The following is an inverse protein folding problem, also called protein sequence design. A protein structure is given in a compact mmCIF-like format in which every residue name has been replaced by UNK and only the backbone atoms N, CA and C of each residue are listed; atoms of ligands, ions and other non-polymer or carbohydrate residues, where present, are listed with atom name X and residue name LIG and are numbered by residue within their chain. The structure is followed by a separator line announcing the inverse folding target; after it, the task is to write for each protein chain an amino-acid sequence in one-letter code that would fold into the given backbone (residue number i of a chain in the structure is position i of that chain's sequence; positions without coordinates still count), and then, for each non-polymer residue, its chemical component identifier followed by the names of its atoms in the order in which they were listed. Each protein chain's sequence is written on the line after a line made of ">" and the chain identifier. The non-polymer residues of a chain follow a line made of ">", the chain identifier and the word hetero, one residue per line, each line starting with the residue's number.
data_IF_201849586383
#
_entry.id   IF_201849586383
#
_cell.length_a   1.000
_cell.length_b   1.000
_cell.length_c   1.000
_cell.angle_alpha   90.00
_cell.angle_beta   90.00
_cell.angle_gamma   90.00
#
_symmetry.space_group_name_H-M   'P 1'
#
loop_
_entity.id
_entity.type
_entity.pdbx_description
1 polymer ?
#
# COMPACT_ATOMS: atom_id res chain seq x y z
N UNK A 1 2.01 -2.83 -14.83
CA UNK A 1 1.11 -3.29 -13.68
C UNK A 1 1.72 -4.08 -12.43
N UNK A 2 2.57 -4.16 -11.68
CA UNK A 2 2.88 -5.19 -11.17
C UNK A 2 2.13 -4.59 -9.19
N UNK A 3 1.93 -6.05 -8.92
CA UNK A 3 0.93 -6.40 -7.48
C UNK A 3 2.31 -6.90 -7.09
N UNK A 4 2.33 -6.30 -6.11
CA UNK A 4 2.90 -7.10 -4.66
C UNK A 4 1.49 -7.13 -3.19
N UNK A 5 1.19 -8.35 -3.13
CA UNK A 5 0.22 -8.78 -2.28
C UNK A 5 1.65 -8.98 -0.33
N UNK A 6 1.10 -8.26 0.62
CA UNK A 6 1.82 -8.81 1.73
C UNK A 6 1.20 -8.45 2.84
N UNK A 7 1.16 -9.94 3.20
CA UNK A 7 0.68 -9.83 4.85
C UNK A 7 2.24 -9.78 5.37
N UNK A 8 2.21 -8.60 6.14
CA UNK A 8 3.46 -8.27 6.58
C UNK A 8 3.83 -9.80 8.76
N UNK A 9 2.84 -10.54 8.41
CA UNK A 9 2.73 -11.11 9.43
C UNK A 9 4.03 -12.43 9.15
N UNK A 10 4.22 -12.83 8.21
CA UNK A 10 5.56 -13.90 8.12
C UNK A 10 6.71 -13.63 8.01
N UNK A 11 7.84 -13.69 8.78
CA UNK A 11 9.36 -14.06 8.64
C UNK A 11 9.19 -15.03 7.50
N UNK A 12 9.56 -14.12 6.16
CA UNK A 12 9.66 -15.22 5.06
C UNK A 12 10.41 -13.94 4.15
N UNK A 13 11.79 -13.83 3.98
CA UNK A 13 12.97 -13.56 3.13
C UNK A 13 12.73 -12.08 1.88
N UNK A 14 13.27 -11.30 1.94
CA UNK A 14 13.91 -10.80 0.53
C UNK A 14 13.28 -11.50 -0.67
N UNK A 15 12.18 -11.96 -1.41
CA UNK A 15 11.90 -11.95 -2.43
C UNK A 15 10.65 -11.41 -3.08
N UNK A 16 10.00 -10.81 -2.46
CA UNK A 16 9.28 -9.57 -3.84
C UNK A 16 10.34 -8.43 -4.22
N UNK A 17 11.46 -8.39 -3.45
CA UNK A 17 12.34 -7.43 -3.93
C UNK A 17 13.09 -7.71 -5.07
N UNK A 18 13.76 -8.74 -5.63
CA UNK A 18 14.47 -9.07 -6.53
C UNK A 18 13.45 -8.62 -7.65
N UNK A 19 12.33 -9.70 -8.03
CA UNK A 19 11.35 -9.61 -8.89
C UNK A 19 10.88 -8.93 -9.51
N UNK A 20 10.58 -7.82 -8.94
CA UNK A 20 10.02 -6.37 -9.14
C UNK A 20 11.25 -5.49 -9.65
N UNK A 21 12.56 -5.66 -9.26
CA UNK A 21 13.65 -4.58 -9.97
C UNK A 21 13.89 -4.87 -11.21
N UNK A 22 13.72 -6.51 -11.42
CA UNK A 22 14.22 -7.45 -12.52
C UNK A 22 12.85 -7.05 -13.33
N UNK A 23 12.16 -6.39 -13.61
CA UNK A 23 10.85 -6.40 -14.06
C UNK A 23 10.86 -4.89 -14.69
N UNK A 24 11.52 -4.01 -13.81
CA UNK A 24 11.77 -2.61 -13.89
C UNK A 24 13.26 -1.83 -14.69
N UNK A 25 14.05 -3.22 -14.56
CA UNK A 25 15.37 -2.80 -15.43
C UNK A 25 15.19 -3.51 -16.59
N UNK A 26 14.56 -4.41 -17.22
CA UNK A 26 14.78 -4.52 -18.60
C UNK A 26 13.62 -4.30 -19.58
N UNK A 27 12.62 -3.24 -19.37
CA UNK A 27 11.52 -2.69 -19.98
C UNK A 27 11.61 -1.69 -20.74
N UNK A 28 11.51 -1.83 -22.53
CA UNK A 28 11.29 -1.27 -23.39
C UNK A 28 9.86 -0.14 -23.54
N UNK A 29 9.39 0.63 -23.08
CA UNK A 29 8.06 1.18 -23.01
C UNK A 29 7.86 2.28 -21.79
N UNK A 30 6.07 3.02 -21.29
CA UNK A 30 5.86 3.81 -21.08
C UNK A 30 5.65 3.52 -19.25
N UNK A 31 6.17 3.81 -18.42
CA UNK A 31 6.46 3.21 -17.24
C UNK A 31 5.21 2.89 -16.09
N UNK A 32 5.01 1.21 -15.69
CA UNK A 32 4.14 0.73 -15.60
C UNK A 32 3.88 1.75 -14.64
N UNK A 33 1.98 1.28 -13.75
CA UNK A 33 1.95 1.79 -13.02
C UNK A 33 2.36 0.69 -11.29
N UNK A 34 3.04 0.86 -10.25
CA UNK A 34 3.57 0.41 -9.79
C UNK A 34 2.55 0.42 -8.47
N UNK A 35 1.96 -1.00 -7.69
CA UNK A 35 1.07 -0.66 -6.66
C UNK A 35 0.79 -1.88 -6.08
N UNK A 36 0.65 -1.66 -4.48
CA UNK A 36 0.80 -2.55 -3.40
C UNK A 36 -0.56 -2.44 -3.04
N UNK A 37 -1.00 -4.26 -2.24
CA UNK A 37 -2.58 -4.20 -1.93
C UNK A 37 -1.75 -5.21 -0.73
N UNK A 38 -2.51 -4.34 0.18
CA UNK A 38 -2.41 -5.26 1.79
C UNK A 38 -3.34 -5.09 2.61
N UNK A 39 -3.07 -5.90 3.48
CA UNK A 39 -4.01 -6.09 4.79
C UNK A 39 -3.79 -5.84 6.51
N UNK A 40 -2.77 -5.16 6.47
CA UNK A 40 -1.97 -5.07 7.01
C UNK A 40 -2.82 -4.04 8.47
N UNK A 41 -3.05 -4.57 9.46
CA UNK A 41 -4.10 -3.81 10.55
C UNK A 41 -3.17 -2.75 11.26
N UNK A 42 -1.57 -2.48 11.48
CA UNK A 42 -1.00 -1.49 11.69
C UNK A 42 -1.04 -0.62 11.14
N UNK A 43 -1.50 0.91 10.82
CA UNK A 43 -1.06 2.09 10.36
C UNK A 43 0.54 2.12 10.19
N UNK A 44 1.40 1.86 11.36
CA UNK A 44 2.33 2.15 11.08
C UNK A 44 3.57 1.88 10.16
N UNK A 45 2.86 0.20 9.66
CA UNK A 45 3.08 -0.43 8.57
C UNK A 45 2.98 -0.20 7.40
N UNK A 46 1.63 0.43 7.28
CA UNK A 46 1.08 0.86 6.15
C UNK A 46 1.99 2.18 6.05
N UNK A 47 2.46 3.01 6.82
CA UNK A 47 3.14 3.69 6.54
C UNK A 47 4.06 3.90 5.98
N UNK A 48 4.91 2.53 6.49
CA UNK A 48 6.45 2.31 6.14
C UNK A 48 6.31 1.67 4.50
N UNK A 49 4.92 1.37 4.32
CA UNK A 49 5.22 1.14 2.46
C UNK A 49 5.04 2.24 1.67
N UNK A 50 4.04 2.40 2.30
CA UNK A 50 3.27 3.59 1.32
C UNK A 50 4.63 5.10 1.19
N UNK A 51 5.12 4.96 2.65
CA UNK A 51 6.45 6.12 2.62
C UNK A 51 7.80 6.05 2.22
N UNK A 52 7.98 4.48 2.43
CA UNK A 52 9.46 3.93 2.45
C UNK A 52 10.08 3.54 1.13
N UNK A 53 8.65 3.24 -0.40
CA UNK A 53 9.44 3.13 -1.16
C UNK A 53 9.25 3.88 -2.29
N UNK A 54 9.89 4.97 -2.41
CA UNK A 54 9.40 6.29 -3.33
C UNK A 54 9.61 5.47 -4.55
N UNK A 55 9.15 4.43 -5.33
CA UNK A 55 8.77 3.77 -6.58
C UNK A 55 7.25 2.92 -6.18
N UNK A 56 6.33 3.33 -5.56
CA UNK A 56 5.48 2.64 -5.36
C UNK A 56 4.33 3.90 -5.72
N UNK A 57 3.56 4.18 -6.34
CA UNK A 57 2.35 4.83 -6.40
C UNK A 57 1.25 5.48 -5.48
N UNK A 58 0.69 3.73 -5.36
CA UNK A 58 -0.58 4.31 -4.39
C UNK A 58 -0.45 2.62 -3.68
N UNK A 59 -0.93 2.79 -2.18
CA UNK A 59 -1.06 1.23 -1.52
C UNK A 59 -2.11 1.07 -1.14
N UNK A 60 -3.34 -0.13 -1.53
CA UNK A 60 -4.72 -0.05 -1.14
C UNK A 60 -4.79 -0.91 -0.22
N UNK A 61 -5.06 -0.62 0.57
CA UNK A 61 -5.35 -1.69 1.70
C UNK A 61 -7.49 -2.42 1.61
N UNK A 62 -7.16 -3.40 1.83
CA UNK A 62 -8.52 -4.24 1.41
C UNK A 62 -9.40 -3.92 2.52
N UNK A 63 -9.49 -3.57 3.56
CA UNK A 63 -10.64 -3.21 4.32
C UNK A 63 -10.37 -1.57 5.38
N UNK A 64 -9.96 -1.14 4.23
CA UNK A 64 -10.02 0.73 4.81
C UNK A 64 -10.68 1.15 5.61
N UNK A 65 -12.13 1.10 5.78
CA UNK A 65 -12.81 1.40 6.11
C UNK A 65 -13.43 0.49 7.79
N UNK A 66 -12.82 -0.02 8.04
CA UNK A 66 -12.93 -1.52 8.59
C UNK A 66 -11.71 -0.97 10.12
N UNK A 67 -10.63 -0.51 9.44
CA UNK A 67 -9.39 -0.41 10.14
C UNK A 67 -9.95 1.08 10.51
N UNK A 68 -10.28 1.90 9.78
CA UNK A 68 -10.61 3.51 10.04
C UNK A 68 -11.39 3.51 11.63
N UNK A 69 -12.65 2.46 11.68
CA UNK A 69 -13.09 1.89 12.47
C UNK A 69 -12.67 1.28 13.71
N UNK A 70 -11.93 0.71 13.18
CA UNK A 70 -11.10 -0.41 15.03
C UNK A 70 -10.17 0.68 15.34
N UNK A 71 -9.58 1.97 14.57
CA UNK A 71 -8.74 2.69 15.72
C UNK A 71 -9.34 3.64 16.27
N UNK A 72 -10.69 4.10 15.69
CA UNK A 72 -11.64 4.98 16.14
C UNK A 72 -12.35 4.42 17.83
N UNK A 73 -12.37 2.92 17.61
CA UNK A 73 -12.83 2.28 18.93
C UNK A 73 -11.71 2.01 19.91
N UNK A 74 -10.36 2.47 19.53
CA UNK A 74 -9.37 2.34 20.84
C UNK A 74 -9.49 3.67 20.92
N UNK A 75 -9.65 4.66 20.50
CA UNK A 75 -9.26 6.06 20.64
C UNK A 75 -7.58 6.74 20.71
N UNK A 76 -7.59 5.98 19.71
CA UNK A 76 -5.86 6.44 19.11
C UNK A 76 -5.88 7.07 18.45
N UNK A 77 -5.53 8.72 18.75
CA UNK A 77 -5.85 9.51 17.76
C UNK A 77 -4.54 9.99 16.78
N UNK A 78 -3.22 9.28 17.45
CA UNK A 78 -2.28 9.56 16.70
C UNK A 78 -1.86 8.70 15.61
N UNK A 79 -2.54 7.46 15.74
CA UNK A 79 -2.85 6.14 14.20
C UNK A 79 -3.96 6.90 13.32
N UNK A 80 -4.64 7.11 14.14
CA UNK A 80 -6.02 8.11 13.41
C UNK A 80 -5.62 9.34 11.85
N UNK A 81 -4.50 10.21 12.72
CA UNK A 81 -4.15 11.46 11.93
C UNK A 81 -2.83 11.10 11.14
N UNK A 82 -2.25 9.97 11.60
CA UNK A 82 -1.24 9.31 10.50
C UNK A 82 -2.19 8.66 9.21
N UNK A 83 -2.84 7.84 9.37
CA UNK A 83 -3.81 7.22 8.67
C UNK A 83 -4.41 8.48 7.73
N UNK A 84 -5.25 9.26 8.20
CA UNK A 84 -5.92 10.29 7.46
C UNK A 84 -4.79 10.69 6.23
N UNK A 85 -3.56 11.05 6.96
CA UNK A 85 -2.40 11.62 6.31
C UNK A 85 -2.11 11.00 4.67
N UNK A 86 -2.08 9.93 5.18
CA UNK A 86 -1.32 8.89 3.96
C UNK A 86 -3.06 9.33 2.89
N UNK A 87 -3.93 8.68 3.26
CA UNK A 87 -4.99 9.00 2.58
C UNK A 87 -5.22 10.07 2.04
N UNK A 88 -5.12 11.17 2.75
CA UNK A 88 -5.05 12.81 1.60
C UNK A 88 -4.15 12.66 1.16
N UNK A 89 -2.85 12.37 1.61
CA UNK A 89 -1.47 12.28 0.35
C UNK A 89 -1.87 11.47 -0.81
N UNK A 90 -2.46 11.10 -0.60
CA UNK A 90 -3.40 9.84 -1.74
C UNK A 90 -2.34 8.72 -2.21
N UNK A 91 -1.78 8.36 -1.26
CA UNK A 91 -0.73 7.23 -0.63
C UNK A 91 -1.72 6.06 -0.39
N UNK A 92 -2.87 6.33 0.02
CA UNK A 92 -3.45 5.08 1.16
C UNK A 92 -4.57 5.01 0.07
N UNK A 93 -5.09 3.71 -0.32
CA UNK A 93 -6.51 4.10 -0.81
C UNK A 93 -7.51 2.72 -0.61
N UNK A 94 -8.51 2.34 -0.67
CA UNK A 94 -9.38 1.53 -0.34
C UNK A 94 -9.05 0.60 -2.02
N UNK A 95 -9.25 -0.61 -1.53
CA UNK A 95 -9.12 -1.26 -2.85
C UNK A 95 -10.26 -1.88 -3.86
N UNK A 96 -11.52 -1.05 -3.76
CA UNK A 96 -12.71 -0.48 -4.38
C UNK A 96 -12.45 0.02 -5.63
N UNK A 97 -11.06 1.46 -4.87
CA UNK A 97 -10.79 2.28 -6.09
C UNK A 97 -9.83 1.61 -7.41
N UNK A 98 -9.17 0.38 -6.72
CA UNK A 98 -8.33 -0.08 -7.59
C UNK A 98 -8.62 -0.45 -9.51
N UNK A 99 -9.68 -0.88 -9.47
CA UNK A 99 -10.46 -1.14 -10.86
C UNK A 99 -10.67 0.31 -11.05
N UNK A 100 -10.83 1.73 -11.21
CA UNK A 100 -11.18 2.42 -11.64
C UNK A 100 -9.46 3.31 -11.83
N UNK A 101 -8.54 3.14 -11.03
CA UNK A 101 -7.34 3.70 -10.79
C UNK A 101 -6.55 2.89 -12.03
N UNK A 102 -6.63 1.77 -12.44
CA UNK A 102 -6.57 0.84 -13.87
C UNK A 102 -6.98 0.83 -15.51
N UNK A 103 -8.36 1.52 -14.90
CA UNK A 103 -8.98 1.88 -16.23
C UNK A 103 -8.53 2.82 -17.18
N UNK A 104 -7.46 3.55 -16.80
CA UNK A 104 -7.06 4.96 -17.24
C UNK A 104 -5.41 4.81 -17.82
#
# INVERSE_FOLDING_TARGET
>A
MVFCVGDVSAEVGSRPVSEYHCLIRNRKGRLPHILAVTAEPLPTRIASLALGTGDLDCVYHFALYELEQAIKEVDNEDQMDMLQTLIQGRRLRDISDLPFDLAT
#
